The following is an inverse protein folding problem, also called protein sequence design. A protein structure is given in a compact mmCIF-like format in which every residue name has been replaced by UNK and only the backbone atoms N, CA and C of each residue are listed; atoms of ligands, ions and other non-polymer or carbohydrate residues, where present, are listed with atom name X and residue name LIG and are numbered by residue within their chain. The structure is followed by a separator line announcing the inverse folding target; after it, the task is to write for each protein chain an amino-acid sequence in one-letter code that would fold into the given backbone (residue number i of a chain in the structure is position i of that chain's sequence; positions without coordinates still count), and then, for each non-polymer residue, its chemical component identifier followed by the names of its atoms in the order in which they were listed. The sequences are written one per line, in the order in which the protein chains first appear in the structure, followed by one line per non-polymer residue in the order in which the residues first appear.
data_IF_900814616137
#
_entry.id   IF_900814616137
#
_cell.length_a   1.000
_cell.length_b   1.000
_cell.length_c   1.000
_cell.angle_alpha   90.00
_cell.angle_beta   90.00
_cell.angle_gamma   90.00
#
_symmetry.space_group_name_H-M   'P 1'
#
loop_
_entity.id
_entity.type
_entity.pdbx_description
1 polymer ?
#
# COMPACT_ATOMS: atom_id res chain seq x y z
N UNK A 1 -8.15 -21.62 -8.86
CA UNK A 1 -7.80 -20.18 -9.27
C UNK A 1 -6.50 -19.69 -8.20
N UNK A 2 -5.51 -19.48 -9.72
CA UNK A 2 -4.81 -18.35 -8.98
C UNK A 2 -4.48 -17.48 -8.31
N UNK A 3 -3.91 -17.50 -7.39
CA UNK A 3 -3.90 -15.89 -5.99
C UNK A 3 -3.69 -14.85 -6.96
N UNK A 4 -2.88 -14.76 -7.96
CA UNK A 4 -2.38 -13.44 -8.96
C UNK A 4 -3.14 -13.28 -9.77
N UNK A 5 -4.05 -14.05 -10.53
CA UNK A 5 -5.02 -14.24 -10.96
C UNK A 5 -5.98 -13.29 -10.28
N UNK A 6 -6.51 -13.68 -9.34
CA UNK A 6 -7.40 -13.05 -8.77
C UNK A 6 -7.39 -11.68 -8.34
N UNK A 7 -6.14 -11.44 -7.92
CA UNK A 7 -5.60 -10.37 -7.59
C UNK A 7 -6.04 -9.29 -8.64
N UNK A 8 -5.07 -9.83 -10.22
CA UNK A 8 -5.16 -9.11 -11.51
C UNK A 8 -6.44 -8.81 -11.66
N UNK A 9 -7.45 -9.86 -11.40
CA UNK A 9 -8.84 -9.01 -11.94
C UNK A 9 -9.74 -8.19 -11.19
N UNK A 10 -9.26 -8.43 -9.44
CA UNK A 10 -9.62 -6.97 -8.98
C UNK A 10 -8.99 -5.48 -9.32
N UNK A 11 -7.61 -5.51 -9.67
CA UNK A 11 -7.05 -4.55 -9.86
C UNK A 11 -7.86 -4.11 -11.45
N UNK A 12 -7.92 -5.00 -12.46
CA UNK A 12 -8.34 -4.73 -14.00
C UNK A 12 -9.92 -3.81 -13.35
N UNK A 13 -11.16 -4.50 -12.50
CA UNK A 13 -12.45 -4.34 -11.37
C UNK A 13 -11.58 -2.75 -11.44
N UNK A 14 -10.66 -2.14 -10.54
CA UNK A 14 -10.56 -1.06 -9.71
C UNK A 14 -9.95 0.26 -11.14
N UNK A 15 -9.18 -0.78 -11.51
CA UNK A 15 -9.24 0.40 -13.00
C UNK A 15 -10.01 0.95 -13.79
N UNK A 16 -11.09 -0.02 -14.47
CA UNK A 16 -12.18 -0.47 -14.94
C UNK A 16 -13.33 1.40 -14.58
N UNK A 17 -13.23 1.00 -12.73
CA UNK A 17 -14.33 1.89 -11.89
C UNK A 17 -13.71 3.38 -12.07
N UNK A 18 -12.48 3.67 -12.53
CA UNK A 18 -11.69 4.31 -12.05
C UNK A 18 -11.71 5.50 -13.46
N UNK A 19 -11.36 4.40 -14.28
CA UNK A 19 -11.85 4.85 -15.93
C UNK A 19 -13.47 5.18 -16.50
N UNK A 20 -14.38 4.75 -15.81
CA UNK A 20 -15.81 5.07 -15.79
C UNK A 20 -16.66 6.07 -15.03
N UNK A 21 -15.55 6.19 -14.50
CA UNK A 21 -15.87 7.35 -13.00
C UNK A 21 -16.86 6.66 -12.21
N UNK A 22 -16.89 5.40 -12.00
CA UNK A 22 -18.03 5.11 -11.27
C UNK A 22 -17.75 5.24 -9.47
N UNK A 23 -16.58 5.09 -9.28
CA UNK A 23 -16.15 6.08 -7.78
C UNK A 23 -14.74 6.46 -8.27
N UNK A 24 -14.09 7.08 -7.11
CA UNK A 24 -13.12 8.10 -6.82
C UNK A 24 -12.21 7.38 -5.97
N UNK A 25 -12.62 6.88 -4.82
CA UNK A 25 -12.54 6.10 -3.95
C UNK A 25 -12.38 4.23 -3.68
N UNK A 26 -11.73 3.88 -3.70
CA UNK A 26 -11.73 2.35 -3.09
C UNK A 26 -10.64 2.19 -2.03
N UNK A 27 -10.99 1.10 -1.33
CA UNK A 27 -10.05 0.19 -0.32
C UNK A 27 -9.87 -1.00 -0.69
N UNK A 28 -8.79 -1.68 -0.72
CA UNK A 28 -8.67 -3.53 -1.26
C UNK A 28 -8.06 -3.68 -0.40
N UNK A 29 -7.98 -4.97 0.36
CA UNK A 29 -7.63 -6.00 1.27
C UNK A 29 -6.64 -6.54 0.53
N UNK A 30 -5.63 -6.60 0.09
CA UNK A 30 -4.80 -8.69 -1.09
C UNK A 30 -4.91 -9.54 -0.16
N UNK A 31 -4.40 -9.48 1.48
CA UNK A 31 -4.84 -10.68 1.55
C UNK A 31 -5.56 -10.45 3.24
N UNK A 32 -6.00 -11.64 3.69
CA UNK A 32 -6.66 -11.42 5.14
C UNK A 32 -4.96 -11.89 6.29
N UNK A 33 -5.17 -11.12 7.12
CA UNK A 33 -3.67 -11.29 8.17
C UNK A 33 -3.65 -12.41 8.74
N UNK A 34 -5.60 -13.25 9.14
CA UNK A 34 -4.87 -14.51 9.26
C UNK A 34 -5.20 -15.79 8.46
N UNK A 35 -4.26 -15.82 7.33
CA UNK A 35 -4.63 -16.22 6.29
C UNK A 35 -4.50 -17.62 6.75
N UNK A 36 -4.18 -18.93 6.19
CA UNK A 36 -3.52 -19.96 6.52
C UNK A 36 -3.40 -20.20 4.74
N UNK A 37 -3.79 -19.46 3.66
CA UNK A 37 -3.07 -19.57 2.89
C UNK A 37 -1.49 -19.63 2.71
N UNK A 38 -1.16 -20.49 1.40
CA UNK A 38 0.47 -20.75 1.17
C UNK A 38 0.20 -20.16 -0.38
N UNK A 39 1.26 -19.65 -0.54
CA UNK A 39 1.88 -18.73 -1.69
C UNK A 39 2.71 -19.73 -2.33
N UNK A 40 2.70 -20.74 -3.09
CA UNK A 40 3.73 -21.22 -3.60
C UNK A 40 4.71 -20.20 -4.46
N UNK A 41 4.23 -19.34 -5.24
CA UNK A 41 4.74 -18.72 -6.04
C UNK A 41 5.61 -17.80 -5.49
N UNK A 42 6.09 -17.89 -3.81
CA UNK A 42 6.86 -16.90 -3.45
C UNK A 42 8.08 -17.69 -3.40
N UNK A 43 8.13 -18.97 -3.73
CA UNK A 43 8.88 -20.35 -3.34
C UNK A 43 8.93 -20.64 -1.66
N UNK A 44 7.77 -20.33 -1.02
CA UNK A 44 7.84 -19.94 0.60
C UNK A 44 6.56 -21.05 0.67
N UNK A 45 6.87 -22.43 1.09
CA UNK A 45 5.61 -23.53 0.90
C UNK A 45 5.25 -23.75 2.62
N UNK A 46 5.18 -22.57 3.36
CA UNK A 46 4.23 -22.01 4.89
C UNK A 46 3.34 -20.91 5.04
N UNK A 47 2.08 -21.51 5.27
CA UNK A 47 0.65 -20.36 5.60
C UNK A 47 1.03 -19.35 6.13
N UNK A 48 0.46 -18.19 5.23
CA UNK A 48 1.26 -16.83 5.69
C UNK A 48 1.05 -16.21 7.15
N UNK A 49 -0.05 -17.02 7.69
CA UNK A 49 0.12 -16.33 9.28
C UNK A 49 1.02 -16.98 10.13
N UNK A 50 0.83 -18.22 10.19
CA UNK A 50 1.93 -19.15 10.97
C UNK A 50 3.58 -18.31 10.23
N UNK A 51 4.05 -18.14 9.16
CA UNK A 51 5.06 -17.52 8.44
C UNK A 51 5.29 -16.28 8.95
N UNK A 52 4.57 -15.59 9.33
CA UNK A 52 4.32 -14.00 9.95
C UNK A 52 4.82 -14.29 11.84
N UNK A 53 4.78 -15.06 12.39
CA UNK A 53 5.32 -15.35 13.29
C UNK A 53 6.83 -15.95 13.46
N UNK A 54 7.44 -15.60 12.64
CA UNK A 54 8.83 -16.13 12.86
C UNK A 54 9.69 -15.93 14.00
N UNK A 55 9.19 -15.98 15.03
CA UNK A 55 10.22 -16.25 16.84
C UNK A 55 11.66 -15.50 16.60
N UNK A 56 12.05 -14.66 15.55
CA UNK A 56 13.45 -13.96 15.40
C UNK A 56 14.31 -14.99 15.18
N UNK A 57 14.28 -15.99 14.42
CA UNK A 57 14.80 -16.94 13.84
C UNK A 57 15.03 -15.80 12.00
N UNK A 58 16.00 -16.30 11.34
CA UNK A 58 16.66 -15.22 10.04
C UNK A 58 16.13 -16.28 8.98
N UNK A 59 16.14 -17.39 8.78
CA UNK A 59 15.57 -18.03 8.05
C UNK A 59 13.87 -17.72 7.42
N UNK A 60 13.46 -17.90 9.02
CA UNK A 60 11.68 -17.80 8.79
C UNK A 60 11.72 -16.28 8.86
N UNK A 61 12.11 -15.41 9.01
CA UNK A 61 12.14 -13.74 8.38
C UNK A 61 12.41 -13.63 7.06
N UNK A 62 13.06 -14.40 6.71
CA UNK A 62 13.48 -14.30 4.51
C UNK A 62 12.36 -14.93 4.56
N UNK A 63 11.79 -15.99 4.88
CA UNK A 63 10.49 -16.26 3.93
C UNK A 63 9.46 -15.90 4.25
N UNK A 64 8.97 -15.25 5.12
CA UNK A 64 8.28 -14.33 5.46
C UNK A 64 8.22 -12.93 4.59
N UNK A 65 9.28 -12.72 4.24
CA UNK A 65 10.31 -11.67 3.42
C UNK A 65 9.99 -12.02 1.84
N UNK A 66 10.18 -12.69 1.40
CA UNK A 66 9.52 -13.55 0.20
C UNK A 66 8.00 -13.59 -0.13
N UNK A 67 7.46 -13.77 0.48
CA UNK A 67 6.02 -13.83 1.03
C UNK A 67 5.48 -12.50 0.66
N UNK A 68 6.24 -11.22 1.11
CA UNK A 68 5.58 -10.00 1.26
C UNK A 68 5.70 -9.50 -0.09
N UNK A 69 7.38 -9.83 -0.36
CA UNK A 69 7.94 -9.04 -1.88
C UNK A 69 6.89 -10.11 -2.93
N UNK A 70 6.99 -11.18 -2.85
CA UNK A 70 5.72 -11.91 -4.00
C UNK A 70 4.32 -10.55 -3.95
N UNK A 71 3.40 -10.33 -2.52
CA UNK A 71 2.88 -9.64 -2.98
C UNK A 71 2.59 -8.30 -3.82
N UNK A 72 3.48 -7.62 -2.65
CA UNK A 72 4.52 -6.61 -3.54
C UNK A 72 4.59 -6.41 -5.20
N UNK A 73 4.90 -7.79 -5.77
CA UNK A 73 5.06 -7.87 -7.01
C UNK A 73 4.17 -7.80 -8.04
N UNK A 74 2.80 -8.01 -7.85
CA UNK A 74 1.61 -7.19 -8.15
C UNK A 74 1.08 -6.23 -8.64
N UNK A 75 1.60 -5.55 -7.62
CA UNK A 75 1.29 -3.63 -7.81
C UNK A 75 1.90 -3.50 -9.32
N UNK A 76 2.64 -3.59 -9.95
CA UNK A 76 3.61 -2.97 -11.46
C UNK A 76 2.59 -3.48 -12.25
N UNK A 77 1.63 -4.63 -11.84
CA UNK A 77 0.73 -5.03 -13.20
C UNK A 77 -0.74 -3.88 -12.67
N UNK A 78 -1.12 -3.24 -11.69
CA UNK A 78 -1.85 -2.12 -11.60
C UNK A 78 -1.50 -0.91 -12.02
N UNK A 79 -0.28 -0.70 -11.48
CA UNK A 79 0.55 0.97 -11.80
C UNK A 79 0.91 1.37 -13.45
N UNK A 80 0.79 0.18 -14.50
CA UNK A 80 0.97 -0.26 -15.82
C UNK A 80 -0.45 0.00 -16.31
N UNK A 81 -1.43 -0.46 -15.85
CA UNK A 81 -2.54 -0.56 -16.01
C UNK A 81 -2.67 1.57 -16.15
N UNK A 82 -3.07 1.96 -15.25
CA UNK A 82 -3.48 3.16 -14.63
C UNK A 82 -2.78 4.43 -15.19
N UNK A 83 -1.43 3.43 -15.62
CA UNK A 83 -0.12 4.82 -16.91
C UNK A 83 -0.93 4.27 -18.47
N UNK A 84 -1.21 3.68 -18.59
CA UNK A 84 -1.34 3.40 -19.75
C UNK A 84 -3.43 3.84 -20.47
N UNK A 85 -4.01 3.99 -18.95
CA UNK A 85 -5.66 4.65 -19.21
C UNK A 85 -5.21 5.68 -19.10
N UNK A 86 -5.86 6.75 -20.11
CA UNK A 86 -5.93 8.06 -20.07
C UNK A 86 -7.11 8.36 -19.36
N UNK A 87 -7.28 10.04 -18.66
CA UNK A 87 -8.14 10.65 -18.79
C UNK A 87 -7.44 11.85 -18.94
N UNK A 88 -8.07 12.19 -20.07
CA UNK A 88 -8.08 13.67 -20.84
C UNK A 88 -6.50 13.92 -21.22
N UNK A 89 -5.71 14.53 -20.49
CA UNK A 89 -4.43 15.18 -20.89
C UNK A 89 -3.01 14.46 -20.04
N UNK A 90 -3.70 13.63 -19.17
CA UNK A 90 -2.83 12.41 -18.49
C UNK A 90 -3.56 11.47 -17.99
N UNK A 91 -2.71 10.33 -17.60
CA UNK A 91 -2.80 9.46 -17.52
C UNK A 91 -3.54 9.29 -15.76
N UNK A 92 -4.24 7.95 -15.71
CA UNK A 92 -4.87 7.99 -14.52
C UNK A 92 -3.98 7.82 -13.28
N UNK A 93 -2.50 6.99 -13.52
CA UNK A 93 -1.79 7.07 -12.77
C UNK A 93 -0.94 8.63 -12.09
N UNK A 94 -1.05 9.36 -13.51
CA UNK A 94 -0.79 10.84 -12.92
C UNK A 94 -1.63 11.84 -12.07
N UNK A 95 -3.21 11.25 -12.01
CA UNK A 95 -3.97 12.12 -11.32
C UNK A 95 -4.49 10.63 -9.87
N UNK A 96 -3.67 10.07 -9.70
CA UNK A 96 -4.25 8.73 -8.39
C UNK A 96 -3.18 9.36 -7.60
N UNK A 97 -3.54 8.85 -6.34
CA UNK A 97 -2.90 8.83 -5.22
C UNK A 97 -3.41 7.40 -4.66
N UNK A 98 -2.12 5.99 -4.73
CA UNK A 98 -2.10 4.69 -3.95
C UNK A 98 -1.66 5.27 -2.66
N UNK A 99 -2.14 4.41 -1.69
CA UNK A 99 -1.43 3.95 -0.61
C UNK A 99 -1.36 2.32 -0.32
N UNK A 100 -0.37 2.17 -0.30
CA UNK A 100 0.28 0.60 -0.25
C UNK A 100 0.88 0.43 1.09
N UNK A 101 0.67 -0.32 2.30
CA UNK A 101 1.24 -0.79 3.20
C UNK A 101 0.42 -2.07 4.73
N UNK A 102 0.95 -1.87 5.23
CA UNK A 102 0.72 -2.85 6.50
C UNK A 102 0.73 -1.80 7.99
N UNK A 103 -0.56 -2.48 8.51
CA UNK A 103 -0.75 -1.89 9.84
C UNK A 103 0.53 -2.39 10.88
N UNK A 104 0.95 -3.36 10.41
CA UNK A 104 2.11 -3.82 11.43
C UNK A 104 3.45 -3.56 10.71
N UNK A 105 4.63 -3.53 11.67
CA UNK A 105 5.75 -2.86 11.28
C UNK A 105 6.43 -4.39 11.96
N UNK A 106 6.06 -5.03 12.75
CA UNK A 106 6.87 -6.69 13.48
C UNK A 106 5.49 -7.62 13.49
N UNK A 107 5.02 -8.29 12.21
CA UNK A 107 3.99 -9.05 12.84
C UNK A 107 4.14 -10.29 13.79
N UNK A 108 5.85 -10.43 14.07
CA UNK A 108 5.46 -11.75 15.49
C UNK A 108 5.21 -11.04 16.25
N UNK A 109 5.41 -10.27 16.59
CA UNK A 109 4.88 -9.08 18.04
C UNK A 109 3.83 -8.86 17.47
N UNK A 110 2.90 -8.66 16.99
CA UNK A 110 1.68 -7.61 16.37
C UNK A 110 1.89 -5.94 17.13
N UNK A 111 2.78 -5.79 16.54
CA UNK A 111 3.31 -4.12 17.02
C UNK A 111 2.85 -3.62 15.96
N UNK A 112 2.54 -2.08 15.90
CA UNK A 112 2.14 -1.31 15.44
C UNK A 112 3.44 -0.12 15.01
N UNK A 113 4.37 0.09 15.16
CA UNK A 113 5.44 0.75 15.09
C UNK A 113 6.12 0.05 13.87
N UNK A 114 6.38 1.45 13.40
CA UNK A 114 7.85 1.56 11.94
C UNK A 114 7.00 0.81 11.19
N UNK A 115 5.61 0.86 10.81
CA UNK A 115 4.89 -0.16 9.76
C UNK A 115 5.20 0.64 8.41
N UNK A 116 5.51 -0.63 7.33
CA UNK A 116 5.69 -0.53 5.93
C UNK A 116 4.84 0.75 5.17
N UNK A 117 4.94 1.76 4.53
CA UNK A 117 4.15 2.44 3.80
C UNK A 117 4.78 2.92 3.10
N UNK A 118 4.08 3.02 1.45
CA UNK A 118 4.79 3.60 0.60
C UNK A 118 3.48 4.09 -0.36
N UNK A 119 3.95 5.30 -0.69
CA UNK A 119 2.58 6.04 -1.46
C UNK A 119 3.44 6.12 -3.40
N UNK A 120 2.10 6.20 -4.30
CA UNK A 120 2.56 6.02 -5.84
C UNK A 120 0.84 6.64 -6.68
N UNK A 121 1.97 7.35 -7.56
CA UNK A 121 0.91 8.28 -7.95
C UNK A 121 1.37 9.42 -7.93
N UNK A 122 0.82 10.28 -9.19
CA UNK A 122 0.83 11.80 -9.21
C UNK A 122 -0.18 12.64 -8.10
N UNK A 123 -1.10 12.30 -8.09
CA UNK A 123 -2.41 13.26 -7.36
C UNK A 123 -2.13 14.49 -8.12
N UNK A 124 -2.51 14.25 -9.43
CA UNK A 124 -2.71 15.67 -10.39
C UNK A 124 -1.24 16.82 -9.86
N UNK A 125 -0.15 15.81 -9.83
CA UNK A 125 0.80 16.95 -9.85
C UNK A 125 1.45 17.06 -8.44
N UNK A 126 0.60 16.60 -7.07
CA UNK A 126 0.66 17.18 -5.75
C UNK A 126 1.89 16.45 -5.44
N UNK A 127 2.65 15.14 -6.00
CA UNK A 127 3.14 13.93 -5.12
C UNK A 127 4.55 14.29 -5.72
N UNK A 128 5.90 14.90 -5.67
CA UNK A 128 7.01 15.02 -6.44
C UNK A 128 7.76 13.15 -6.61
N UNK A 129 7.85 12.17 -5.50
CA UNK A 129 7.97 11.23 -6.18
C UNK A 129 9.10 10.97 -5.56
N UNK A 130 10.26 9.69 -5.88
CA UNK A 130 11.76 9.91 -5.50
C UNK A 130 11.65 10.39 -4.07
N UNK A 131 11.04 9.94 -3.18
CA UNK A 131 11.24 10.39 -1.85
C UNK A 131 11.32 8.75 -1.03
N UNK A 132 12.19 9.15 -0.04
CA UNK A 132 12.55 8.23 0.91
C UNK A 132 12.63 9.09 2.31
N UNK A 133 11.60 8.80 3.26
CA UNK A 133 11.42 9.63 4.33
C UNK A 133 11.52 8.87 5.72
N UNK A 134 12.30 8.91 6.64
CA UNK A 134 12.36 7.92 7.85
C UNK A 134 11.70 9.43 8.73
N UNK A 135 10.66 8.80 9.44
CA UNK A 135 10.14 9.46 10.09
C UNK A 135 10.72 9.22 11.57
N UNK A 136 10.93 10.34 12.93
CA UNK A 136 11.05 10.06 13.59
C UNK A 136 10.50 9.16 14.60
N UNK A 137 10.84 8.00 15.63
CA UNK A 137 10.33 7.41 16.58
C UNK A 137 9.02 8.05 17.11
N UNK A 138 8.17 7.18 16.95
CA UNK A 138 7.03 8.62 17.66
C UNK A 138 5.98 8.88 16.88
N UNK A 139 6.57 9.00 16.06
CA UNK A 139 5.54 9.73 14.89
C UNK A 139 3.99 9.16 14.38
N UNK A 140 3.10 9.47 14.75
CA UNK A 140 1.90 9.05 14.15
C UNK A 140 2.04 8.76 12.74
N UNK A 141 1.59 7.76 12.44
CA UNK A 141 1.11 7.38 10.76
C UNK A 141 -0.29 7.92 10.31
N UNK A 142 -1.03 8.66 11.24
CA UNK A 142 -2.03 9.58 11.21
C UNK A 142 -1.31 10.99 10.57
N UNK A 143 -0.33 10.94 10.93
CA UNK A 143 0.14 12.81 10.35
C UNK A 143 0.33 12.48 8.87
N UNK A 144 1.31 11.25 8.57
CA UNK A 144 1.27 11.08 6.89
C UNK A 144 -0.21 11.20 6.24
N UNK A 145 -0.96 10.61 6.72
CA UNK A 145 -2.66 10.64 6.23
C UNK A 145 -3.34 11.99 6.08
N UNK A 146 -3.28 12.69 7.33
CA UNK A 146 -3.61 14.13 7.36
C UNK A 146 -2.78 15.05 6.32
N UNK A 147 -1.44 14.53 5.94
CA UNK A 147 -0.84 15.65 5.12
C UNK A 147 -1.61 14.75 3.30
N UNK A 148 -1.45 13.80 3.12
CA UNK A 148 -2.17 12.96 2.10
C UNK A 148 -4.06 13.29 1.97
N UNK A 149 -4.55 13.40 2.90
CA UNK A 149 -5.68 14.33 2.69
C UNK A 149 -6.04 15.55 2.50
N UNK A 150 -4.65 16.63 2.75
CA UNK A 150 -4.93 17.89 2.64
C UNK A 150 -4.42 18.32 0.96
N UNK A 151 -3.46 17.30 0.67
CA UNK A 151 -3.68 17.04 -0.51
C UNK A 151 -4.46 16.48 -1.65
N UNK A 152 -5.48 16.20 -1.04
CA UNK A 152 -6.75 15.41 -1.87
C UNK A 152 -7.86 16.98 -1.74
N UNK A 153 -7.21 17.85 -1.11
CA UNK A 153 -7.94 19.30 -1.17
C UNK A 153 -8.65 19.64 0.46
N UNK A 154 -8.73 18.59 1.20
CA UNK A 154 -9.56 18.79 2.29
C UNK A 154 -8.41 19.57 3.48
N UNK A 155 -8.19 20.38 3.14
CA UNK A 155 -7.68 21.34 4.02
C UNK A 155 -7.93 21.93 5.01
N UNK A 156 -9.30 21.87 5.12
CA UNK A 156 -9.86 22.20 6.63
C UNK A 156 -9.97 21.17 7.55
N UNK A 157 -9.46 19.99 7.36
CA UNK A 157 -9.22 18.93 8.18
C UNK A 157 -8.02 19.39 9.01
N UNK A 158 -8.70 19.94 10.19
CA UNK A 158 -7.35 20.04 11.39
C UNK A 158 -7.10 18.57 11.60
N UNK A 159 -7.56 17.34 12.17
CA UNK A 159 -7.04 16.23 12.35
C UNK A 159 -7.39 14.97 11.69
N UNK A 160 -6.59 14.09 11.89
CA UNK A 160 -6.81 12.67 11.68
C UNK A 160 -6.50 11.73 12.26
N UNK A 161 -7.37 11.02 13.20
CA UNK A 161 -7.03 9.85 13.90
C UNK A 161 -6.75 10.52 15.70
N UNK A 162 -5.53 10.00 15.34
CA UNK A 162 -4.24 10.50 16.41
C UNK A 162 -3.05 11.31 16.21
N UNK A 163 -3.06 12.16 14.70
CA UNK A 163 -1.97 12.73 14.15
C UNK A 163 -2.22 14.35 15.40
N UNK A 164 -0.70 14.27 15.29
CA UNK A 164 -0.15 15.91 15.84
C UNK A 164 0.00 17.04 15.02
N UNK A 165 -0.15 16.99 13.85
CA UNK A 165 0.38 17.50 12.72
C UNK A 165 0.55 16.96 11.77
N UNK A 166 0.72 17.92 10.68
CA UNK A 166 1.31 16.93 8.99
C UNK A 166 2.56 16.50 9.38
N UNK A 167 2.89 15.77 8.52
CA UNK A 167 3.78 15.08 8.13
C UNK A 167 4.82 15.56 6.80
N UNK A 168 5.67 16.39 7.06
CA UNK A 168 6.18 16.78 5.91
C UNK A 168 6.76 15.91 4.24
N UNK A 169 5.71 15.70 3.27
CA UNK A 169 6.61 15.38 2.01
C UNK A 169 7.03 16.29 1.10
N UNK A 170 7.97 16.92 1.54
CA UNK A 170 9.00 17.95 0.83
C UNK A 170 10.35 17.31 1.08
N UNK A 171 11.35 17.52 0.63
CA UNK A 171 12.67 17.48 0.36
C UNK A 171 12.48 18.99 0.68
#
# INVERSE_FOLDING_TARGET
DSFEEHVKLMFDLQALAFESDLTRVFSFKMGRDSSARVFPESGVDKPFHPASHHGGNEEAIEDFALINRYHVSMLPYFLDKLKNTMDGDASLLDKTMIIYGSPMGDPNLHNHKRCPLFVVGGANGKLAGNLHLKAPDGTPMANVMLTLLHKLGLDDMGRFGNSTGEFPLVI
#
